data_IF_219000696062
#
_entry.id   IF_219000696062
#
_cell.length_a   1.000
_cell.length_b   1.000
_cell.length_c   1.000
_cell.angle_alpha   90.00
_cell.angle_beta   90.00
_cell.angle_gamma   90.00
#
_symmetry.space_group_name_H-M   'P 1'
#
loop_
_entity.id
_entity.type
_entity.pdbx_description
1 polymer ?
#
# COMPACT_ATOMS: atom_id res chain seq x y z
N UNK A 1 -20.60 7.71 12.37
CA UNK A 1 -19.01 7.31 12.15
C UNK A 1 -19.42 6.63 11.11
N UNK A 2 -18.27 6.59 10.07
CA UNK A 2 -18.14 5.45 8.89
C UNK A 2 -17.14 4.12 9.18
N UNK A 3 -17.93 3.32 9.67
CA UNK A 3 -16.54 2.00 9.90
C UNK A 3 -15.63 1.39 8.78
N UNK A 4 -14.92 1.20 9.21
CA UNK A 4 -13.92 0.55 8.10
C UNK A 4 -14.11 -0.16 7.16
N UNK A 5 -15.60 -1.27 7.32
CA UNK A 5 -16.29 -2.08 7.12
C UNK A 5 -17.02 -1.08 5.79
N UNK A 6 -17.57 0.14 6.14
CA UNK A 6 -18.40 0.80 5.43
C UNK A 6 -17.41 1.66 4.07
N UNK A 7 -16.23 2.09 4.74
CA UNK A 7 -15.37 2.74 3.95
C UNK A 7 -14.82 2.60 2.91
N UNK A 8 -14.73 0.87 3.20
CA UNK A 8 -14.31 0.13 2.18
C UNK A 8 -14.62 0.12 0.65
N UNK A 9 -15.97 -0.26 1.02
CA UNK A 9 -16.53 -0.87 -0.14
C UNK A 9 -16.98 0.52 -1.03
N UNK A 10 -17.49 2.14 0.02
CA UNK A 10 -17.32 3.06 -0.71
C UNK A 10 -16.20 3.66 -1.64
N UNK A 11 -14.73 3.38 -0.72
CA UNK A 11 -14.02 3.24 -1.74
C UNK A 11 -13.28 2.97 -2.99
N UNK A 12 -13.69 1.43 -3.03
CA UNK A 12 -14.12 0.73 -4.18
C UNK A 12 -15.09 1.48 -5.27
N UNK A 13 -15.88 1.78 -5.26
CA UNK A 13 -17.17 2.85 -5.74
C UNK A 13 -16.85 4.12 -6.08
N UNK A 14 -15.92 4.66 -5.34
CA UNK A 14 -15.52 5.80 -5.53
C UNK A 14 -14.38 5.77 -6.96
N UNK A 15 -13.38 4.95 -6.79
CA UNK A 15 -12.54 4.56 -8.14
C UNK A 15 -13.94 4.39 -9.42
N UNK A 16 -14.45 3.36 -9.21
CA UNK A 16 -15.26 2.87 -10.40
C UNK A 16 -16.22 4.48 -10.49
N UNK A 17 -16.48 5.18 -10.29
CA UNK A 17 -17.33 6.60 -10.25
C UNK A 17 -15.87 8.06 -10.69
N UNK A 18 -14.98 7.62 -10.50
CA UNK A 18 -13.83 8.80 -10.78
C UNK A 18 -13.53 7.87 -12.19
N UNK A 19 -13.61 6.47 -12.34
CA UNK A 19 -13.31 5.74 -13.62
C UNK A 19 -13.88 6.36 -14.56
N UNK A 20 -15.19 6.07 -14.52
CA UNK A 20 -16.32 6.22 -15.38
C UNK A 20 -16.92 7.29 -15.69
N UNK A 21 -16.66 8.46 -14.90
CA UNK A 21 -17.05 10.08 -14.85
C UNK A 21 -16.12 10.78 -14.88
N UNK A 22 -14.98 10.87 -14.36
CA UNK A 22 -13.38 11.32 -13.88
C UNK A 22 -12.48 11.70 -14.99
N UNK A 23 -12.35 10.40 -16.74
CA UNK A 23 -11.76 10.66 -17.66
C UNK A 23 -10.48 8.99 -17.45
N UNK A 24 -11.25 8.02 -17.02
CA UNK A 24 -10.83 6.92 -17.13
C UNK A 24 -9.63 6.84 -16.09
N UNK A 25 -9.64 5.28 -16.35
CA UNK A 25 -7.97 4.71 -15.74
C UNK A 25 -6.56 6.01 -14.99
N UNK A 26 -6.26 6.94 -15.65
CA UNK A 26 -5.61 8.18 -15.58
C UNK A 26 -5.92 9.18 -14.68
N UNK A 27 -7.39 9.09 -14.48
CA UNK A 27 -8.35 10.00 -13.32
C UNK A 27 -8.13 9.13 -11.77
N UNK A 28 -8.04 8.23 -12.19
CA UNK A 28 -8.23 7.33 -10.39
C UNK A 28 -6.48 6.98 -10.25
N UNK A 29 -6.13 6.94 -10.84
CA UNK A 29 -4.22 7.17 -10.13
C UNK A 29 -3.76 8.66 -10.08
N UNK A 30 -4.29 9.69 -10.68
CA UNK A 30 -4.03 11.20 -10.16
C UNK A 30 -4.75 11.58 -8.94
N UNK A 31 -5.86 10.82 -8.59
CA UNK A 31 -6.82 10.81 -7.45
C UNK A 31 -5.90 10.17 -6.49
N UNK A 32 -5.39 8.97 -6.86
CA UNK A 32 -4.15 8.59 -5.70
C UNK A 32 -2.68 9.33 -5.34
N UNK A 33 -2.43 9.75 -6.65
CA UNK A 33 -1.76 10.55 -6.10
C UNK A 33 -1.40 11.33 -5.31
N UNK A 34 -2.70 12.15 -5.24
CA UNK A 34 -3.61 13.84 -4.53
C UNK A 34 -3.92 12.79 -3.56
N UNK A 35 -4.08 11.92 -2.96
CA UNK A 35 -4.56 11.52 -1.43
C UNK A 35 -2.91 11.11 -1.43
N UNK A 36 -2.16 10.44 -1.58
CA UNK A 36 -0.87 10.27 -1.33
C UNK A 36 0.24 11.49 -0.96
N UNK A 37 0.00 12.38 -1.83
CA UNK A 37 0.86 14.22 -1.48
C UNK A 37 0.23 14.73 -0.04
N UNK A 38 -1.28 14.92 0.05
CA UNK A 38 -2.17 15.24 0.74
C UNK A 38 -2.37 14.94 2.56
N UNK A 39 -2.23 13.22 2.29
CA UNK A 39 -1.83 12.15 3.43
C UNK A 39 -0.96 12.06 3.85
N UNK A 40 -0.41 11.45 3.11
CA UNK A 40 1.48 10.76 3.56
C UNK A 40 2.27 12.32 4.10
N UNK A 41 1.77 13.39 3.20
CA UNK A 41 2.59 14.47 3.85
C UNK A 41 2.72 14.53 5.48
N UNK A 42 1.55 14.32 6.13
CA UNK A 42 1.64 14.45 7.97
C UNK A 42 1.69 12.91 7.96
N UNK A 43 2.33 11.96 7.75
CA UNK A 43 1.75 11.29 8.30
C UNK A 43 2.96 10.00 8.04
N UNK A 44 3.81 9.72 7.05
CA UNK A 44 4.96 9.80 6.51
C UNK A 44 6.23 9.48 6.30
N UNK A 45 5.74 10.95 5.79
CA UNK A 45 6.77 11.60 5.28
C UNK A 45 7.72 12.67 6.58
N UNK A 46 7.40 12.94 7.20
CA UNK A 46 8.33 13.01 8.64
C UNK A 46 9.11 12.09 9.08
N UNK A 47 8.26 10.81 9.12
CA UNK A 47 9.18 9.90 9.62
C UNK A 47 10.27 9.21 8.53
N UNK A 48 9.97 8.96 7.51
CA UNK A 48 10.83 9.04 6.44
C UNK A 48 12.00 9.80 6.92
N UNK A 49 11.83 10.99 6.40
CA UNK A 49 13.01 12.21 6.54
C UNK A 49 13.99 12.43 7.73
N UNK A 50 13.32 11.71 9.01
CA UNK A 50 13.59 12.13 10.40
C UNK A 50 14.58 10.09 10.30
N UNK A 51 14.12 9.19 9.87
CA UNK A 51 14.78 8.16 9.92
C UNK A 51 14.75 7.42 8.79
N UNK A 52 14.81 7.70 7.84
CA UNK A 52 14.76 6.95 6.32
C UNK A 52 14.00 5.39 6.83
N UNK A 53 14.93 4.49 6.50
CA UNK A 53 14.33 3.08 6.61
C UNK A 53 13.54 2.44 7.68
N UNK A 54 14.32 3.38 8.93
CA UNK A 54 13.40 2.48 10.00
C UNK A 54 12.09 3.60 10.11
N UNK A 55 11.91 4.73 9.76
CA UNK A 55 11.01 5.62 9.54
C UNK A 55 9.83 5.01 9.17
N UNK A 56 10.11 4.04 7.57
CA UNK A 56 9.34 3.51 7.21
C UNK A 56 8.60 2.04 7.69
N UNK A 57 9.41 1.19 8.11
CA UNK A 57 9.25 0.34 9.57
C UNK A 57 8.29 0.88 10.41
N UNK A 58 8.37 1.63 11.17
CA UNK A 58 7.41 2.17 12.22
C UNK A 58 6.06 2.81 11.74
N UNK A 59 6.13 3.41 10.35
CA UNK A 59 4.58 3.93 9.80
C UNK A 59 4.04 2.77 9.60
N UNK A 60 4.68 1.21 8.83
CA UNK A 60 3.58 0.24 8.48
C UNK A 60 3.60 -0.57 9.32
N UNK A 61 4.78 -0.84 10.53
CA UNK A 61 4.42 -1.53 11.64
C UNK A 61 3.11 -1.34 12.34
N UNK A 62 2.82 0.32 12.80
CA UNK A 62 2.10 1.07 13.28
C UNK A 62 0.87 0.83 12.66
N UNK A 63 0.63 0.94 11.37
CA UNK A 63 -0.41 1.01 10.44
C UNK A 63 -1.24 -0.43 10.23
N UNK A 64 -0.37 -1.68 10.20
CA UNK A 64 -1.20 -2.68 9.62
C UNK A 64 -1.29 -3.54 11.08
N UNK A 65 -0.50 -2.83 12.97
CA UNK A 65 -0.91 -3.43 13.79
C UNK A 65 -2.42 -2.69 14.32
N UNK A 66 -2.91 -1.79 13.27
CA UNK A 66 -4.02 -1.22 14.02
C UNK A 66 -5.45 -1.62 13.16
N UNK A 67 -4.79 -2.97 12.40
CA UNK A 67 -5.80 -3.30 11.30
C UNK A 67 -5.76 -4.56 11.88
N UNK A 68 -6.75 -5.69 11.43
CA UNK A 68 -7.09 -6.92 11.35
C UNK A 68 -6.79 -7.90 10.38
N UNK A 69 -5.56 -7.97 10.09
CA UNK A 69 -4.98 -8.47 9.01
C UNK A 69 -3.94 -9.67 9.32
N UNK A 70 -3.36 -10.39 8.41
CA UNK A 70 -2.84 -11.59 8.25
C UNK A 70 -1.53 -11.24 7.79
N UNK A 71 -0.26 -10.25 8.33
CA UNK A 71 0.81 -10.36 7.97
C UNK A 71 1.57 -10.39 8.49
N UNK A 72 3.08 -10.74 7.63
CA UNK A 72 4.42 -11.17 8.08
C UNK A 72 4.91 -9.90 7.58
N UNK A 73 5.93 -9.22 8.30
CA UNK A 73 6.54 -8.53 8.17
C UNK A 73 8.55 -8.88 8.39
N UNK A 74 9.52 -8.40 7.63
CA UNK A 74 10.94 -8.59 7.60
C UNK A 74 11.36 -7.03 8.07
N UNK A 75 12.17 -6.83 9.08
CA UNK A 75 13.18 -5.55 8.76
C UNK A 75 14.54 -5.84 8.44
N UNK A 76 15.42 -5.15 7.94
CA UNK A 76 16.70 -5.84 7.48
C UNK A 76 17.08 -3.89 7.57
N UNK A 77 18.12 -3.71 8.73
CA UNK A 77 18.63 -1.95 8.68
C UNK A 77 19.60 -2.47 7.89
N UNK A 78 20.21 -3.31 8.19
CA UNK A 78 21.96 -3.57 7.73
C UNK A 78 22.22 -3.52 6.01
N UNK A 79 21.04 -4.06 5.31
CA UNK A 79 20.48 -4.25 3.75
C UNK A 79 19.68 -2.73 3.50
N UNK A 80 19.58 -1.76 4.20
CA UNK A 80 18.35 -0.45 4.60
C UNK A 80 16.66 -0.88 3.85
N UNK A 81 16.37 -2.22 4.26
CA UNK A 81 15.38 -2.40 4.24
C UNK A 81 14.34 -2.97 4.94
N UNK A 82 13.06 -3.24 3.97
CA UNK A 82 12.06 -3.76 5.10
C UNK A 82 11.13 -4.84 4.21
N UNK A 83 11.08 -5.54 4.38
CA UNK A 83 9.42 -6.76 3.45
C UNK A 83 8.02 -6.98 4.33
N UNK A 84 7.12 -6.94 3.82
CA UNK A 84 5.98 -7.43 3.93
C UNK A 84 5.23 -8.26 2.81
N UNK A 85 4.88 -9.14 3.90
CA UNK A 85 4.02 -10.54 2.80
C UNK A 85 2.26 -10.50 3.61
N UNK A 86 1.58 -9.86 3.09
CA UNK A 86 0.33 -9.79 3.25
C UNK A 86 -0.36 -10.69 2.79
N UNK A 87 -0.94 -11.88 3.67
CA UNK A 87 -1.54 -13.24 3.43
C UNK A 87 -2.99 -12.88 3.62
N UNK A 88 -3.55 -11.73 4.33
CA UNK A 88 -4.61 -11.65 4.26
C UNK A 88 -5.47 -9.97 4.39
N UNK A 89 -5.16 -9.16 3.07
CA UNK A 89 -5.23 -7.90 3.44
C UNK A 89 -6.21 -7.65 3.76
N UNK A 90 -6.39 -6.80 4.94
CA UNK A 90 -8.15 -6.96 5.81
C UNK A 90 -9.38 -5.40 4.45
N UNK A 91 -9.15 -4.97 3.72
CA UNK A 91 -9.41 -4.34 2.76
C UNK A 91 -9.83 -5.01 1.44
N UNK A 92 -8.72 -5.49 1.27
CA UNK A 92 -9.15 -6.29 -0.49
C UNK A 92 -9.79 -7.66 -0.16
N UNK A 93 -9.76 -8.61 1.25
CA UNK A 93 -10.12 -9.69 1.91
C UNK A 93 -11.57 -9.44 1.74
N UNK A 94 -11.34 -7.81 2.66
CA UNK A 94 -13.29 -7.47 2.93
C UNK A 94 -14.31 -7.50 1.55
N UNK A 95 -13.55 -6.93 0.74
CA UNK A 95 -14.42 -6.38 -0.67
C UNK A 95 -14.62 -7.93 -1.19
N UNK A 96 -13.93 -8.53 -1.22
CA UNK A 96 -14.07 -10.31 -1.84
C UNK A 96 -15.53 -11.45 -0.99
N UNK A 97 -15.49 -10.75 0.46
CA UNK A 97 -16.72 -11.22 1.04
C UNK A 97 -18.39 -10.74 0.51
N UNK A 98 -17.89 -9.56 -0.21
CA UNK A 98 -19.23 -9.38 -0.87
C UNK A 98 -19.48 -9.83 -1.91
N UNK A 99 -21.18 -10.55 -2.17
CA UNK A 99 -21.52 -11.45 -3.45
C UNK A 99 -22.32 -10.37 -4.01
N UNK A 100 -22.49 -8.88 -3.55
CA UNK A 100 -23.50 -8.03 -4.29
C UNK A 100 -22.89 -7.24 -4.90
N UNK A 101 -21.36 -7.09 -5.29
CA UNK A 101 -20.60 -6.08 -5.82
C UNK A 101 -19.18 -6.34 -6.45
N UNK A 102 -18.74 -6.10 -7.44
CA UNK A 102 -17.52 -6.26 -8.30
C UNK A 102 -16.53 -5.10 -7.61
N UNK A 103 -15.20 -5.52 -7.10
CA UNK A 103 -14.28 -4.54 -6.48
C UNK A 103 -13.92 -3.54 -7.90
N UNK A 104 -13.12 -2.88 -7.52
CA UNK A 104 -12.50 -2.03 -8.52
C UNK A 104 -11.51 -2.95 -9.17
N UNK A 105 -11.42 -2.89 -10.40
CA UNK A 105 -10.58 -3.66 -11.57
C UNK A 105 -8.97 -3.82 -10.58
N UNK A 106 -8.77 -2.54 -10.75
CA UNK A 106 -7.43 -2.12 -10.15
C UNK A 106 -7.68 -1.88 -8.73
N UNK A 107 -8.13 -2.20 -7.83
CA UNK A 107 -8.34 -1.60 -6.43
C UNK A 107 -6.98 -1.61 -5.83
N UNK A 108 -6.10 -2.71 -5.71
CA UNK A 108 -4.88 -2.68 -5.20
C UNK A 108 -3.74 -1.70 -6.06
N UNK A 109 -4.37 -1.11 -6.77
CA UNK A 109 -3.46 -0.22 -7.95
C UNK A 109 -2.64 0.97 -6.79
N UNK A 110 -4.01 1.34 -5.74
CA UNK A 110 -3.68 2.34 -4.94
C UNK A 110 -2.27 2.14 -3.79
N UNK A 111 -1.95 1.26 -3.48
CA UNK A 111 -0.91 0.89 -2.76
C UNK A 111 0.07 0.89 -3.28
N UNK A 112 0.24 0.84 -4.88
CA UNK A 112 1.47 0.89 -5.11
C UNK A 112 1.68 2.35 -5.74
N UNK A 113 0.23 3.44 -5.60
CA UNK A 113 1.02 4.62 -6.22
C UNK A 113 1.07 5.82 -4.59
N UNK A 114 -0.16 5.36 -3.80
CA UNK A 114 -0.14 5.89 -2.84
C UNK A 114 0.86 6.90 -2.07
N UNK A 115 1.62 5.66 -1.77
CA UNK A 115 3.53 5.77 -1.07
C UNK A 115 4.43 6.45 -2.06
N UNK A 116 4.50 6.10 -3.32
CA UNK A 116 5.44 5.83 -4.44
C UNK A 116 6.43 7.27 -4.50
N UNK A 117 5.74 8.16 -4.21
CA UNK A 117 6.15 9.47 -4.35
C UNK A 117 7.11 10.15 -2.87
N UNK A 118 6.05 10.35 -2.15
CA UNK A 118 7.36 10.07 -0.67
C UNK A 118 8.03 9.35 -0.10
N UNK A 119 8.03 7.88 -0.72
CA UNK A 119 9.12 7.26 -0.61
C UNK A 119 10.51 7.63 -1.48
N UNK A 120 10.30 7.96 -2.44
CA UNK A 120 11.20 8.57 -3.38
C UNK A 120 11.94 9.71 -3.14
N UNK A 121 10.95 11.11 -2.87
CA UNK A 121 11.19 11.91 -2.34
C UNK A 121 12.45 12.14 -1.45
N UNK A 122 12.48 10.80 -0.28
CA UNK A 122 13.48 10.45 0.66
C UNK A 122 14.54 9.35 0.61
N UNK A 123 14.50 8.85 -0.82
CA UNK A 123 15.90 8.11 -1.27
C UNK A 123 15.12 6.74 -0.99
N UNK A 124 13.91 6.25 -0.96
CA UNK A 124 13.54 4.90 -0.79
C UNK A 124 12.28 4.71 -1.80
N UNK A 125 12.54 3.23 -2.35
CA UNK A 125 11.98 2.95 -3.48
C UNK A 125 11.10 1.86 -3.11
N UNK A 126 10.61 1.49 -3.76
CA UNK A 126 9.33 0.37 -3.30
C UNK A 126 9.12 -0.61 -4.67
N UNK A 127 9.12 -1.63 -4.31
CA UNK A 127 8.67 -2.81 -5.42
C UNK A 127 7.72 -3.64 -4.73
N UNK A 128 6.54 -4.56 -5.77
CA UNK A 128 5.57 -5.11 -4.84
C UNK A 128 5.58 -6.19 -5.84
N UNK A 129 4.70 -7.81 -5.46
CA UNK A 129 4.26 -8.77 -5.85
C UNK A 129 2.50 -8.02 -5.76
N UNK A 130 2.05 -8.62 -6.69
CA UNK A 130 0.27 -7.88 -6.70
C UNK A 130 -0.10 -9.44 -7.20
N UNK A 131 0.64 -10.47 -8.15
CA UNK A 131 0.15 -11.81 -8.56
C UNK A 131 -1.14 -12.51 -7.73
N UNK A 132 -1.08 -12.24 -6.19
CA UNK A 132 -2.25 -12.69 -5.34
C UNK A 132 -3.20 -11.87 -4.80
N UNK A 133 -3.61 -10.50 -5.59
CA UNK A 133 -4.66 -9.79 -5.29
C UNK A 133 -6.07 -10.40 -5.88
N UNK A 134 -6.39 -11.65 -6.14
CA UNK A 134 -7.38 -12.23 -6.12
C UNK A 134 -8.31 -12.98 -5.05
N UNK A 135 -6.77 -13.33 -4.09
CA UNK A 135 -6.98 -14.03 -2.62
C UNK A 135 -6.61 -13.29 -1.57
N UNK A 136 -6.85 -11.75 -1.80
CA UNK A 136 -6.20 -10.85 -1.01
C UNK A 136 -4.89 -10.98 -0.22
N UNK A 137 -4.07 -11.23 -1.19
CA UNK A 137 -2.66 -11.50 -1.02
C UNK A 137 -1.63 -10.59 -2.03
N UNK A 138 -0.53 -10.07 -1.11
CA UNK A 138 0.44 -9.20 -1.62
C UNK A 138 2.12 -8.96 -1.18
N UNK A 139 2.69 -8.92 -1.72
CA UNK A 139 4.13 -8.41 -0.93
C UNK A 139 4.89 -7.43 -1.67
N UNK A 140 5.26 -6.54 -0.72
CA UNK A 140 5.95 -5.32 -1.10
C UNK A 140 6.84 -5.10 -0.14
N UNK A 141 8.57 -4.91 -0.91
CA UNK A 141 9.62 -4.76 -0.13
C UNK A 141 9.93 -2.56 -0.38
N UNK A 142 10.00 -2.01 0.67
CA UNK A 142 10.76 -0.82 0.55
C UNK A 142 12.55 -0.62 0.80
N UNK A 143 12.90 -0.07 0.22
CA UNK A 143 14.39 -0.39 -0.24
C UNK A 143 15.08 0.83 -0.06
N UNK A 144 16.67 1.27 0.39
CA UNK A 144 17.19 2.06 0.22
C UNK A 144 17.36 2.55 -1.41
N UNK A 145 17.56 3.36 -1.98
CA UNK A 145 17.33 3.49 -3.76
C UNK A 145 18.63 3.39 -3.84
N UNK A 146 19.59 3.95 -3.58
CA UNK A 146 21.25 3.23 -3.69
C UNK A 146 21.59 1.63 -3.81
N UNK A 147 21.38 1.04 -2.63
CA UNK A 147 21.01 -0.66 -2.59
C UNK A 147 21.04 -1.83 -3.63
N UNK A 148 20.11 -1.36 -4.96
CA UNK A 148 20.00 -2.14 -5.82
C UNK A 148 18.57 -2.53 -5.86
N UNK A 149 18.68 -3.99 -5.17
CA UNK A 149 17.62 -5.16 -5.89
C UNK A 149 16.97 -5.70 -4.12
N UNK A 150 15.67 -5.41 -3.93
CA UNK A 150 14.89 -6.45 -2.80
C UNK A 150 15.51 -7.74 -3.15
N UNK A 151 15.75 -7.87 -1.91
CA UNK A 151 16.46 -9.26 -1.07
C UNK A 151 15.99 -10.59 -2.10
N UNK A 152 16.80 -11.10 -2.06
CA UNK A 152 16.69 -12.56 -2.68
C UNK A 152 16.29 -13.48 -1.55
N UNK A 153 15.16 -14.33 -1.88
CA UNK A 153 14.23 -14.73 -0.21
C UNK A 153 13.49 -14.30 -0.26
N UNK A 154 12.16 -13.27 -1.12
CA UNK A 154 11.47 -12.91 -1.13
C UNK A 154 10.02 -13.57 -0.94
N UNK A 155 10.38 -15.36 -1.68
CA UNK A 155 8.84 -16.04 -1.54
C UNK A 155 9.29 -17.08 -0.19
N UNK A 156 10.60 -16.77 0.38
CA UNK A 156 10.40 -17.30 1.75
C UNK A 156 9.73 -16.60 3.13
N UNK A 157 9.04 -15.50 3.07
CA UNK A 157 8.65 -14.41 3.65
C UNK A 157 6.92 -15.30 3.74
#
# INVERSE_FOLDING_TARGET
MVSCTEFIPMYSELFKYIDDKGGGHDAVVRYWEWVGEEYLRWNLEPLVREKGIEGAWEYWTRSLSEEACDVKMVFDPENGQMMSHMRHCPSKGHLLEYTWMEPYYDYCGHCAVLYKKTLNDNGISQAGDYSGVDHAECRAVKYLTGNGKPMEGWDEI
#
